data_IF_935392121627
#
_entry.id   IF_935392121627
#
_cell.length_a   1.000
_cell.length_b   1.000
_cell.length_c   1.000
_cell.angle_alpha   90.00
_cell.angle_beta   90.00
_cell.angle_gamma   90.00
#
_symmetry.space_group_name_H-M   'P 1'
#
loop_
_entity.id
_entity.type
_entity.pdbx_description
1 polymer ?
#
# COMPACT_ATOMS: atom_id res chain seq x y z
N UNK A 1 -2.54 -9.90 -3.58
CA UNK A 1 -4.19 -10.55 -5.03
C UNK A 1 -3.36 -11.16 -5.85
N UNK A 2 -2.57 -10.43 -6.62
CA UNK A 2 -2.25 -11.67 -7.60
C UNK A 2 -1.54 -12.64 -7.23
N UNK A 3 -0.64 -13.06 -6.01
CA UNK A 3 0.18 -13.95 -5.90
C UNK A 3 -1.15 -14.81 -5.13
N UNK A 4 -1.79 -14.69 -5.06
CA UNK A 4 -3.09 -15.20 -4.07
C UNK A 4 -4.22 -15.92 -5.35
N UNK A 5 -4.32 -15.19 -6.77
CA UNK A 5 -4.76 -15.72 -7.94
C UNK A 5 -6.30 -14.77 -7.75
N UNK A 6 -6.34 -14.39 -6.88
CA UNK A 6 -7.71 -13.31 -6.42
C UNK A 6 -7.66 -11.97 -7.73
N UNK A 7 -6.90 -12.14 -8.49
CA UNK A 7 -6.99 -11.13 -9.62
C UNK A 7 -6.08 -11.31 -11.30
N UNK A 8 -6.38 -12.64 -11.14
CA UNK A 8 -5.87 -13.48 -12.75
C UNK A 8 -6.57 -13.07 -13.18
N UNK A 9 -8.29 -12.66 -13.21
CA UNK A 9 -8.90 -12.29 -14.54
C UNK A 9 -8.29 -11.10 -15.16
N UNK A 10 -8.01 -9.87 -14.26
CA UNK A 10 -7.36 -8.82 -14.92
C UNK A 10 -5.97 -8.88 -16.02
N UNK A 11 -5.26 -10.14 -15.73
CA UNK A 11 -4.18 -10.53 -16.58
C UNK A 11 -4.74 -11.36 -17.73
N UNK A 12 -5.96 -11.96 -17.90
CA UNK A 12 -6.57 -12.35 -18.79
C UNK A 12 -7.33 -11.45 -20.21
N UNK A 13 -7.85 -10.47 -19.08
CA UNK A 13 -9.03 -9.42 -20.21
C UNK A 13 -8.08 -8.16 -19.17
N UNK A 14 -7.63 -7.21 -20.01
CA UNK A 14 -7.10 -5.85 -19.31
C UNK A 14 -8.83 -4.93 -19.60
N UNK A 15 -9.55 -5.44 -20.33
CA UNK A 15 -10.96 -4.29 -20.59
C UNK A 15 -11.32 -4.03 -19.50
N UNK A 16 -11.62 -5.02 -18.77
CA UNK A 16 -12.73 -5.11 -17.52
C UNK A 16 -11.77 -4.49 -16.13
N UNK A 17 -11.54 -3.13 -15.90
CA UNK A 17 -10.78 -2.81 -14.52
C UNK A 17 -11.16 -3.34 -13.09
N UNK A 18 -11.22 -4.84 -12.91
CA UNK A 18 -11.95 -5.39 -11.94
C UNK A 18 -10.38 -5.33 -10.44
N UNK A 19 -11.17 -4.21 -9.50
CA UNK A 19 -10.23 -3.96 -8.54
C UNK A 19 -10.71 -5.14 -7.79
N UNK A 20 -9.30 -5.48 -7.24
CA UNK A 20 -9.26 -6.71 -6.36
C UNK A 20 -9.88 -6.32 -4.85
N UNK A 21 -10.39 -7.43 -4.62
CA UNK A 21 -11.37 -7.54 -2.73
C UNK A 21 -10.27 -7.23 -2.59
N UNK A 22 -8.53 -7.38 -2.28
CA UNK A 22 -7.92 -7.30 -1.29
C UNK A 22 -7.79 -5.68 -1.26
N UNK A 23 -7.48 -4.90 -2.68
CA UNK A 23 -7.37 -3.45 -2.54
C UNK A 23 -8.43 -2.94 -2.15
N UNK A 24 -9.98 -3.34 -2.01
CA UNK A 24 -10.97 -2.71 -1.64
C UNK A 24 -10.73 -2.90 -0.20
N UNK A 25 -10.35 -3.92 0.51
CA UNK A 25 -10.03 -4.11 2.06
C UNK A 25 -8.93 -2.90 2.44
N UNK A 26 -7.96 -2.88 2.00
CA UNK A 26 -6.95 -2.16 2.23
C UNK A 26 -7.52 -0.66 2.26
N UNK A 27 -8.34 -0.23 1.05
CA UNK A 27 -8.76 1.11 1.25
C UNK A 27 -9.81 1.26 2.15
N UNK A 28 -10.57 0.32 2.72
CA UNK A 28 -11.67 0.49 3.61
C UNK A 28 -11.04 0.64 5.00
N UNK A 29 -9.73 0.11 4.91
CA UNK A 29 -8.91 -0.44 6.54
C UNK A 29 -8.56 0.69 6.46
N UNK A 30 -8.04 1.39 5.51
CA UNK A 30 -6.99 2.84 6.07
C UNK A 30 -8.00 3.87 5.88
N UNK A 31 -9.41 4.18 5.43
CA UNK A 31 -10.44 5.09 5.62
C UNK A 31 -10.80 4.99 7.08
N UNK A 32 -10.85 3.79 7.88
CA UNK A 32 -11.58 3.43 9.16
C UNK A 32 -10.48 3.82 10.06
N UNK A 33 -8.64 3.63 9.92
CA UNK A 33 -8.34 3.86 10.58
C UNK A 33 -8.04 5.83 10.64
N UNK A 34 -8.14 6.57 9.36
CA UNK A 34 -7.72 7.55 8.92
C UNK A 34 -8.72 8.33 9.94
N UNK A 35 -10.00 8.14 9.65
CA UNK A 35 -10.97 8.39 10.78
C UNK A 35 -11.03 8.72 12.44
N UNK A 36 -10.84 7.13 12.83
CA UNK A 36 -10.67 7.12 14.34
C UNK A 36 -9.77 8.02 14.57
N UNK A 37 -8.51 7.98 13.91
CA UNK A 37 -6.86 8.53 14.30
C UNK A 37 -7.86 10.54 14.52
N UNK A 38 -8.61 10.74 13.61
CA UNK A 38 -8.84 12.03 13.51
C UNK A 38 -7.99 12.96 12.39
N UNK A 39 -7.28 11.73 11.75
CA UNK A 39 -6.21 12.50 11.30
C UNK A 39 -6.78 13.61 9.92
N UNK A 40 -8.17 13.51 9.28
CA UNK A 40 -8.85 14.24 8.57
C UNK A 40 -8.50 15.95 9.24
N UNK A 41 -8.44 16.16 10.54
CA UNK A 41 -8.11 17.34 11.14
C UNK A 41 -6.88 17.80 10.69
N UNK A 42 -5.49 17.28 10.73
CA UNK A 42 -4.32 17.61 10.31
C UNK A 42 -3.93 17.66 8.99
N UNK A 43 -5.22 17.16 7.74
CA UNK A 43 -4.90 17.74 6.52
C UNK A 43 -5.70 19.09 6.35
N UNK A 44 -6.98 18.78 6.17
CA UNK A 44 -7.80 20.64 7.10
C UNK A 44 -6.52 21.57 7.44
N UNK A 45 -6.51 21.70 8.47
CA UNK A 45 -5.41 22.36 9.23
C UNK A 45 -4.42 22.60 8.62
N UNK A 46 -3.73 21.22 7.58
CA UNK A 46 -2.70 22.06 6.54
C UNK A 46 -2.90 22.97 5.68
N UNK A 47 -3.91 22.55 4.91
CA UNK A 47 -4.46 23.48 3.74
C UNK A 47 -5.02 24.59 4.34
N UNK A 48 -5.22 25.40 5.38
CA UNK A 48 -5.26 26.26 6.27
C UNK A 48 -3.70 26.85 6.24
N UNK A 49 -3.48 26.46 7.01
CA UNK A 49 -1.94 27.01 6.96
C UNK A 49 -1.25 27.38 5.31
N UNK A 50 -1.12 26.35 4.49
CA UNK A 50 -0.90 26.50 2.94
C UNK A 50 -1.43 28.30 3.07
N UNK A 51 -2.19 28.07 2.92
CA UNK A 51 -2.33 29.73 2.19
C UNK A 51 -2.26 31.15 2.90
N UNK A 52 -2.12 30.47 4.53
CA UNK A 52 -1.34 31.76 5.05
C UNK A 52 0.46 32.08 4.67
N UNK A 53 1.20 30.92 4.25
CA UNK A 53 2.99 31.05 4.08
C UNK A 53 2.71 31.46 2.44
N UNK A 54 1.31 30.84 1.65
CA UNK A 54 1.54 31.80 0.22
C UNK A 54 0.12 32.33 -0.26
N UNK A 55 0.03 33.74 0.38
CA UNK A 55 -1.04 34.11 -0.62
C UNK A 55 -1.11 34.03 -1.74
N UNK A 56 -2.50 34.42 -2.33
CA UNK A 56 -2.72 33.74 -3.58
C UNK A 56 -1.95 34.57 -4.52
N UNK A 57 -1.08 33.60 -5.38
CA UNK A 57 -1.00 35.27 -6.67
C UNK A 57 0.88 35.34 -6.21
N UNK A 58 1.12 34.59 -4.56
CA UNK A 58 2.67 34.97 -5.07
C UNK A 58 3.46 33.49 -4.77
N UNK A 59 3.11 32.62 -5.62
CA UNK A 59 3.47 30.86 -5.95
C UNK A 59 4.47 31.26 -6.68
N UNK A 60 5.59 30.69 -6.22
CA UNK A 60 6.83 30.45 -6.93
C UNK A 60 6.74 28.74 -7.12
N UNK A 61 7.18 28.12 -8.00
CA UNK A 61 7.56 26.38 -8.00
C UNK A 61 8.68 26.75 -8.13
N UNK A 62 9.93 26.35 -6.71
CA UNK A 62 11.10 26.31 -6.35
C UNK A 62 11.28 24.80 -6.54
N UNK A 63 13.20 24.60 -7.34
CA UNK A 63 13.48 23.53 -7.10
C UNK A 63 13.03 22.61 -6.27
N UNK A 64 13.73 23.06 -4.84
CA UNK A 64 13.43 22.42 -3.55
C UNK A 64 11.96 21.59 -3.19
N UNK A 65 10.62 22.03 -4.22
CA UNK A 65 9.81 21.30 -3.76
C UNK A 65 9.65 19.82 -4.90
N UNK A 66 10.03 20.20 -6.64
CA UNK A 66 10.66 18.74 -6.78
C UNK A 66 11.14 17.61 -6.74
N UNK A 67 12.55 18.10 -5.41
CA UNK A 67 13.25 17.65 -4.64
C UNK A 67 12.59 16.27 -3.70
N UNK A 68 12.02 17.03 -2.91
CA UNK A 68 10.91 17.11 -2.06
C UNK A 68 9.65 15.93 -2.81
N UNK A 69 8.76 16.17 -3.62
CA UNK A 69 8.33 15.37 -4.40
C UNK A 69 8.83 14.55 -4.57
N UNK A 70 9.89 13.91 -5.77
CA UNK A 70 10.83 12.80 -5.65
C UNK A 70 11.27 11.92 -4.69
N UNK A 71 12.21 12.55 -3.73
CA UNK A 71 12.66 12.14 -2.59
C UNK A 71 11.61 11.36 -1.72
N UNK A 72 10.09 11.71 -1.61
CA UNK A 72 8.46 11.25 -0.85
C UNK A 72 8.07 10.26 -1.61
N UNK A 73 8.03 10.60 -3.15
CA UNK A 73 7.87 9.43 -4.30
C UNK A 73 8.31 8.24 -3.92
N UNK A 74 9.60 8.46 -4.01
CA UNK A 74 11.11 7.38 -3.93
C UNK A 74 10.41 6.08 -2.14
N UNK A 75 10.13 6.90 -1.23
CA UNK A 75 10.24 6.67 0.41
C UNK A 75 8.84 5.72 0.09
N UNK A 76 7.87 6.06 -0.94
CA UNK A 76 6.29 5.60 -1.02
C UNK A 76 6.95 4.39 -1.50
N UNK A 77 7.21 4.28 -2.17
CA UNK A 77 8.24 2.99 -3.31
C UNK A 77 8.54 2.21 -2.21
N UNK A 78 9.60 2.68 -1.32
CA UNK A 78 10.12 1.88 -0.30
C UNK A 78 9.29 0.92 0.64
N UNK A 79 8.68 1.80 1.09
CA UNK A 79 7.75 0.74 2.40
C UNK A 79 6.92 0.48 1.77
N UNK A 80 5.83 0.86 0.25
CA UNK A 80 4.75 0.14 -0.35
C UNK A 80 5.91 -1.91 -0.54
N UNK A 81 6.86 -1.12 -0.96
CA UNK A 81 7.69 -2.80 -1.38
C UNK A 81 7.81 -3.46 -0.13
N UNK A 82 8.25 -2.81 0.93
CA UNK A 82 8.47 -3.28 2.10
C UNK A 82 7.10 -4.42 3.31
N UNK A 83 6.52 -3.45 3.10
CA UNK A 83 5.17 -3.96 3.14
C UNK A 83 4.61 -5.04 2.43
N UNK A 84 4.77 -5.30 1.47
CA UNK A 84 4.88 -6.28 0.40
C UNK A 84 5.99 -7.56 0.55
N UNK A 85 6.68 -6.90 0.83
CA UNK A 85 8.03 -8.06 0.55
C UNK A 85 7.49 -9.36 1.60
N UNK A 86 7.13 -9.34 2.66
CA UNK A 86 6.88 -10.44 3.63
C UNK A 86 5.99 -11.74 2.45
N UNK A 87 4.67 -10.99 2.69
CA UNK A 87 3.84 -11.85 1.91
C UNK A 87 4.28 -12.09 1.05
N UNK A 88 5.04 -11.20 -0.19
CA UNK A 88 5.05 -11.82 -1.40
C UNK A 88 6.15 -13.10 -0.88
N UNK A 89 6.84 -12.99 -0.57
CA UNK A 89 8.32 -14.11 -0.38
C UNK A 89 7.39 -15.36 0.31
N UNK A 90 6.21 -15.07 1.60
CA UNK A 90 5.39 -16.41 1.87
C UNK A 90 5.15 -17.40 0.41
N UNK A 91 4.36 -16.52 0.28
CA UNK A 91 3.46 -17.14 -1.17
C UNK A 91 4.54 -17.34 -2.54
N UNK A 92 5.62 -16.77 -2.67
CA UNK A 92 6.04 -17.55 -3.72
C UNK A 92 7.26 -18.43 -3.03
N UNK A 93 7.57 -18.94 -2.15
CA UNK A 93 8.01 -20.24 -1.56
C UNK A 93 6.54 -21.09 -1.52
N UNK A 94 5.17 -20.45 -1.09
CA UNK A 94 4.28 -21.99 -1.25
C UNK A 94 4.33 -22.08 -2.72
N UNK A 95 4.29 -21.21 -4.29
CA UNK A 95 4.92 -21.34 -5.19
C UNK A 95 5.57 -22.32 -5.77
N UNK A 96 7.05 -22.10 -5.16
CA UNK A 96 7.72 -23.08 -5.19
C UNK A 96 7.52 -24.77 -4.70
N UNK A 97 6.74 -24.61 -3.56
CA UNK A 97 7.09 -25.55 -2.96
C UNK A 97 5.64 -26.30 -3.57
N UNK A 98 4.68 -26.00 -4.27
CA UNK A 98 3.68 -26.63 -4.71
C UNK A 98 4.00 -26.82 -6.33
N UNK A 99 5.24 -26.43 -7.08
CA UNK A 99 5.78 -26.61 -7.84
C UNK A 99 6.84 -28.17 -7.72
N UNK A 100 7.14 -28.24 -6.81
CA UNK A 100 7.90 -29.14 -6.34
C UNK A 100 6.72 -30.74 -6.24
N UNK A 101 5.71 -30.77 -5.60
CA UNK A 101 5.09 -31.01 -5.12
C UNK A 101 4.39 -32.12 -6.68
N UNK A 102 4.11 -30.54 -7.75
CA UNK A 102 3.56 -31.59 -8.93
C UNK A 102 4.75 -32.43 -9.52
N UNK A 103 5.75 -32.18 -9.65
CA UNK A 103 7.14 -33.17 -10.13
C UNK A 103 7.04 -34.45 -9.50
N UNK A 104 6.74 -34.24 -7.99
CA UNK A 104 7.01 -36.13 -6.94
C UNK A 104 5.45 -36.04 -7.34
N UNK A 105 4.76 -35.97 -7.09
CA UNK A 105 3.30 -36.42 -7.28
C UNK A 105 2.43 -35.92 -8.69
N UNK A 106 2.86 -36.37 -9.42
CA UNK A 106 2.31 -35.54 -10.85
C UNK A 106 0.78 -36.33 -11.43
N UNK A 107 0.32 -37.30 -10.66
CA UNK A 107 -1.35 -37.67 -10.26
C UNK A 107 -1.94 -36.89 -9.69
N UNK A 108 -1.66 -35.62 -9.15
CA UNK A 108 -2.15 -34.95 -8.49
C UNK A 108 -2.88 -33.60 -8.75
N UNK A 109 -4.01 -33.19 -9.24
CA UNK A 109 -4.21 -31.71 -10.10
C UNK A 109 -3.70 -31.18 -8.83
N UNK A 110 -2.41 -30.41 -8.71
CA UNK A 110 -1.82 -29.37 -8.16
C UNK A 110 -2.70 -27.76 -8.28
N UNK A 111 -3.25 -27.21 -9.59
CA UNK A 111 -3.96 -26.40 -9.50
C UNK A 111 -5.08 -26.13 -8.87
N UNK A 112 -5.93 -27.57 -8.24
CA UNK A 112 -7.55 -27.84 -7.61
C UNK A 112 -6.89 -27.98 -6.14
N UNK A 113 -5.67 -28.24 -5.74
CA UNK A 113 -5.22 -28.09 -4.68
C UNK A 113 -4.43 -26.61 -4.20
N UNK A 114 -3.83 -26.23 -5.39
CA UNK A 114 -2.66 -24.93 -4.89
C UNK A 114 -3.41 -23.50 -4.95
N UNK A 115 -4.36 -23.34 -5.68
CA UNK A 115 -5.48 -22.31 -5.58
C UNK A 115 -6.28 -21.57 -3.94
N UNK A 116 -6.58 -22.91 -3.48
CA UNK A 116 -7.34 -23.07 -2.30
C UNK A 116 -5.84 -22.27 -1.56
N UNK A 117 -4.91 -23.35 -1.30
CA UNK A 117 -3.54 -23.44 -0.44
C UNK A 117 -3.05 -21.89 -0.51
N UNK A 118 -2.84 -21.20 -1.74
CA UNK A 118 -2.32 -19.82 -1.78
C UNK A 118 -3.47 -18.71 -1.20
N UNK A 119 -5.16 -19.15 -1.16
CA UNK A 119 -5.88 -18.04 -0.73
C UNK A 119 -5.40 -18.35 1.12
N UNK A 120 -5.40 -19.42 1.05
CA UNK A 120 -5.55 -19.54 3.08
C UNK A 120 -4.50 -19.32 3.52
N UNK A 121 -3.13 -19.62 3.03
CA UNK A 121 -1.49 -19.07 2.99
C UNK A 121 -1.75 -17.49 3.49
N UNK A 122 -2.17 -16.76 1.93
CA UNK A 122 -2.37 -15.33 1.80
C UNK A 122 -3.21 -14.64 3.21
N UNK A 123 -4.27 -15.06 3.31
CA UNK A 123 -5.17 -14.97 4.44
C UNK A 123 -4.82 -14.84 5.66
N UNK A 124 -4.14 -16.29 6.13
CA UNK A 124 -3.47 -15.95 7.32
C UNK A 124 -2.51 -15.55 7.72
N UNK A 125 -1.46 -15.51 6.53
CA UNK A 125 -0.55 -14.21 6.76
C UNK A 125 -0.91 -13.19 6.90
N UNK A 126 -2.13 -12.52 6.21
CA UNK A 126 -2.31 -11.08 6.61
C UNK A 126 -3.25 -10.90 7.91
N UNK A 127 -3.61 -12.15 8.24
CA UNK A 127 -4.30 -11.87 9.42
C UNK A 127 -3.10 -11.56 11.17
N UNK A 128 -2.33 -12.64 10.75
CA UNK A 128 -1.02 -12.08 11.42
C UNK A 128 -0.34 -11.10 11.40
N UNK A 129 -0.26 -10.82 10.40
CA UNK A 129 0.26 -9.32 9.74
C UNK A 129 -0.28 -8.46 9.74
N UNK A 130 -1.71 -8.21 10.43
CA UNK A 130 -2.67 -7.28 10.42
C UNK A 130 -2.38 -5.99 11.03
N UNK A 131 -2.45 -6.73 12.73
CA UNK A 131 -1.93 -5.39 13.77
C UNK A 131 -0.74 -4.63 13.08
N UNK A 132 0.30 -4.85 12.56
CA UNK A 132 1.36 -4.30 12.14
C UNK A 132 0.97 -3.48 10.97
N UNK A 133 0.42 -3.73 9.65
CA UNK A 133 0.15 -3.42 8.49
C UNK A 133 -1.05 -1.91 9.70
N UNK A 134 -2.00 -2.03 10.63
CA UNK A 134 -2.79 -0.87 11.55
C UNK A 134 -1.67 -0.05 12.19
N UNK A 135 -0.78 -0.31 12.50
CA UNK A 135 0.21 -0.13 13.17
C UNK A 135 1.22 1.43 12.25
N UNK A 136 1.53 0.42 11.05
CA UNK A 136 2.26 1.21 10.22
C UNK A 136 1.34 2.51 9.80
N UNK A 137 0.07 2.15 9.06
CA UNK A 137 -0.76 3.29 8.89
C UNK A 137 -0.82 4.38 9.90
N UNK A 138 -1.38 3.54 11.45
CA UNK A 138 -1.25 5.20 11.77
C UNK A 138 0.40 5.77 11.89
N UNK A 139 1.10 5.41 12.42
CA UNK A 139 2.57 5.66 11.98
C UNK A 139 2.80 6.94 10.81
N UNK A 140 2.14 6.02 9.89
CA UNK A 140 2.15 7.06 8.48
C UNK A 140 1.21 8.23 8.24
N UNK A 141 0.09 8.63 9.08
CA UNK A 141 -0.66 9.45 9.20
C UNK A 141 -0.08 10.20 10.27
N UNK A 142 0.64 10.00 11.45
CA UNK A 142 1.17 10.93 12.13
C UNK A 142 1.98 11.90 11.70
N UNK A 143 3.22 11.13 10.76
CA UNK A 143 4.14 11.68 10.14
C UNK A 143 3.70 12.65 9.08
N UNK A 144 2.37 12.55 8.43
CA UNK A 144 1.80 13.87 8.08
C UNK A 144 1.80 14.94 8.00
N UNK A 145 1.38 15.37 9.33
CA UNK A 145 1.82 16.86 9.97
C UNK A 145 2.64 17.42 9.76
N UNK A 146 4.12 16.65 10.28
CA UNK A 146 5.46 17.09 10.59
C UNK A 146 5.58 16.83 8.60
N UNK A 147 5.37 16.26 7.86
CA UNK A 147 5.99 16.40 6.58
C UNK A 147 4.92 17.45 5.68
N UNK A 148 4.01 17.87 5.97
CA UNK A 148 2.48 19.41 5.66
C UNK A 148 4.20 20.15 6.05
N UNK A 149 4.22 20.34 7.09
CA UNK A 149 5.04 21.26 7.76
C UNK A 149 6.59 21.84 7.22
N UNK A 150 6.93 20.47 6.66
CA UNK A 150 8.27 20.58 6.27
C UNK A 150 7.68 21.04 4.82
N UNK A 151 7.32 21.16 4.40
CA UNK A 151 6.91 21.39 2.80
C UNK A 151 6.59 22.85 2.85
N UNK A 152 5.66 23.21 4.11
CA UNK A 152 5.64 24.56 4.05
C UNK A 152 6.64 25.28 4.18
N UNK A 153 7.90 24.67 5.27
CA UNK A 153 9.00 25.65 5.04
C UNK A 153 10.09 25.80 3.54
N UNK A 154 10.11 24.38 3.41
CA UNK A 154 10.67 24.28 2.04
C UNK A 154 10.19 24.74 1.17
N UNK A 155 9.45 25.58 0.86
CA UNK A 155 8.57 26.53 -0.12
C UNK A 155 8.22 27.57 0.86
N UNK A 156 8.33 27.95 1.98
CA UNK A 156 8.41 29.19 2.62
C UNK A 156 9.38 30.01 2.82
N UNK A 157 10.71 29.54 2.08
CA UNK A 157 11.77 30.43 1.80
C UNK A 157 11.80 30.79 0.29
#
# INVERSE_FOLDING_TARGET
SYFMGLSIANVFDPTFWQVSILNRFFILLFYLVFFITQSYHIVIGGIFMSFEYFPVGSMGFNANIFEFVIEKSALLFVLGFQIAFPFALILFLLNVALALVNRLIPQVNVFIVGLPMQIFVGLGALSLGGAALVYLAVNALSRLGSDFMTILRAVGL
#
